data_IF_849962886875
#
_entry.id   IF_849962886875
#
_cell.length_a   1.000
_cell.length_b   1.000
_cell.length_c   1.000
_cell.angle_alpha   90.00
_cell.angle_beta   90.00
_cell.angle_gamma   90.00
#
_symmetry.space_group_name_H-M   'P 1'
#
loop_
_entity.id
_entity.type
_entity.pdbx_description
1 polymer ?
#
# COMPACT_ATOMS: atom_id res chain seq x y z
N UNK A 1 4.92 36.35 45.12
CA UNK A 1 3.68 35.54 44.87
C UNK A 1 3.12 35.61 42.93
N UNK A 2 3.25 36.43 42.67
CA UNK A 2 2.75 36.95 41.39
C UNK A 2 3.45 36.29 40.44
N UNK A 3 4.32 35.51 40.20
CA UNK A 3 5.51 34.80 39.35
C UNK A 3 4.81 33.09 38.95
N UNK A 4 3.84 32.52 39.68
CA UNK A 4 3.38 31.53 39.58
C UNK A 4 2.31 30.88 38.60
N UNK A 5 1.30 31.81 38.87
CA UNK A 5 -0.05 31.69 38.50
C UNK A 5 -0.10 31.63 36.78
N UNK A 6 0.43 32.78 36.06
CA UNK A 6 0.84 33.23 35.00
C UNK A 6 1.58 32.07 34.35
N UNK A 7 2.21 31.45 34.40
CA UNK A 7 3.25 30.08 34.21
C UNK A 7 2.36 29.26 33.92
N UNK A 8 1.30 29.19 34.44
CA UNK A 8 0.39 27.81 34.50
C UNK A 8 -0.70 27.87 33.74
N UNK A 9 -1.10 29.03 33.50
CA UNK A 9 -2.33 29.38 32.63
C UNK A 9 -2.16 29.96 31.38
N UNK A 10 -0.72 30.20 31.08
CA UNK A 10 0.22 30.16 29.51
C UNK A 10 -0.11 28.69 29.09
N UNK A 11 0.56 27.54 30.11
CA UNK A 11 0.93 26.12 29.66
C UNK A 11 -0.20 25.77 29.40
N UNK A 12 -1.32 26.05 30.34
CA UNK A 12 -2.83 25.24 30.01
C UNK A 12 -3.35 25.55 28.73
N UNK A 13 -3.32 26.87 28.15
CA UNK A 13 -3.87 27.67 26.74
C UNK A 13 -2.87 26.63 26.08
N UNK A 14 -1.67 26.41 25.84
CA UNK A 14 -1.21 26.35 24.84
C UNK A 14 -1.28 24.70 24.85
N UNK A 15 -1.41 23.82 25.86
CA UNK A 15 -1.59 22.12 25.70
C UNK A 15 -2.95 22.41 24.82
N UNK A 16 -4.17 23.04 25.97
CA UNK A 16 -5.39 23.11 25.21
C UNK A 16 -5.35 23.35 23.28
N UNK A 17 -4.73 24.72 23.41
CA UNK A 17 -4.78 24.68 21.57
C UNK A 17 -3.99 23.49 20.80
N UNK A 18 -2.86 23.00 21.31
CA UNK A 18 -1.87 21.84 21.42
C UNK A 18 -2.91 20.45 20.52
N UNK A 19 -3.58 20.19 21.52
CA UNK A 19 -4.96 19.23 21.55
C UNK A 19 -6.19 19.67 20.80
N UNK A 20 -6.77 20.50 20.77
CA UNK A 20 -7.60 20.81 19.80
C UNK A 20 -7.48 20.91 18.15
N UNK A 21 -5.74 21.49 18.09
CA UNK A 21 -4.95 21.43 16.85
C UNK A 21 -4.89 19.83 16.66
N UNK A 22 -4.34 18.55 17.12
CA UNK A 22 -4.37 17.42 16.76
C UNK A 22 -5.57 16.73 16.75
N UNK A 23 -6.72 17.28 17.24
CA UNK A 23 -7.84 16.34 16.98
C UNK A 23 -8.57 16.86 16.02
N UNK A 24 -8.45 18.08 15.19
CA UNK A 24 -8.74 18.62 13.92
C UNK A 24 -8.45 18.04 13.01
N UNK A 25 -6.48 17.84 13.21
CA UNK A 25 -5.79 17.05 12.06
C UNK A 25 -6.13 15.99 11.89
N UNK A 26 -6.73 15.04 13.24
CA UNK A 26 -6.63 13.45 12.78
C UNK A 26 -8.52 13.78 12.14
N UNK A 27 -9.02 14.35 12.50
CA UNK A 27 -10.44 14.23 11.78
C UNK A 27 -10.43 14.91 10.58
N UNK A 28 -9.84 15.82 10.11
CA UNK A 28 -9.38 16.41 8.55
C UNK A 28 -8.76 14.98 7.52
N UNK A 29 -7.58 14.26 8.05
CA UNK A 29 -7.43 12.61 8.09
C UNK A 29 -8.29 11.92 7.56
N UNK A 30 -9.03 11.56 8.47
CA UNK A 30 -10.16 10.64 8.83
C UNK A 30 -11.22 11.47 7.92
N UNK A 31 -11.67 11.94 7.34
CA UNK A 31 -12.26 12.65 6.43
C UNK A 31 -11.94 12.27 5.02
N UNK A 32 -10.63 12.46 4.76
CA UNK A 32 -9.67 12.44 3.53
C UNK A 32 -9.41 11.20 3.10
N UNK A 33 -9.21 9.97 3.84
CA UNK A 33 -9.29 8.92 3.85
C UNK A 33 -10.53 8.14 3.48
N UNK A 34 -11.41 8.56 4.29
CA UNK A 34 -12.84 8.12 4.04
C UNK A 34 -13.74 8.34 3.19
N UNK A 35 -13.38 9.76 2.41
CA UNK A 35 -13.61 10.31 1.05
C UNK A 35 -13.33 9.41 -0.12
N UNK A 36 -11.99 8.58 -0.19
CA UNK A 36 -11.33 8.21 -1.12
C UNK A 36 -11.82 6.60 -1.26
N UNK A 37 -12.02 6.20 -0.29
CA UNK A 37 -12.45 4.74 0.24
C UNK A 37 -13.65 4.55 -0.86
N UNK A 38 -14.60 5.86 0.15
CA UNK A 38 -16.28 6.05 -0.61
C UNK A 38 -16.41 6.37 -2.29
N UNK A 39 -15.21 7.14 -2.92
CA UNK A 39 -15.06 7.66 -4.10
C UNK A 39 -15.19 6.37 -5.29
N UNK A 40 -13.74 5.34 -4.40
CA UNK A 40 -13.17 3.93 -5.07
C UNK A 40 -14.38 2.99 -5.21
N UNK A 41 -15.07 2.67 -3.99
CA UNK A 41 -16.33 2.18 -4.32
C UNK A 41 -17.39 2.27 -5.00
N UNK A 42 -17.77 4.23 -5.17
CA UNK A 42 -18.95 4.39 -6.20
C UNK A 42 -18.31 4.22 -7.53
N UNK A 43 -16.89 3.88 -8.15
CA UNK A 43 -16.02 3.84 -9.55
C UNK A 43 -16.50 2.65 -9.63
N UNK A 44 -16.06 1.30 -8.57
CA UNK A 44 -16.52 0.24 -8.76
C UNK A 44 -17.97 -0.25 -9.01
N UNK A 45 -18.84 0.31 -8.61
CA UNK A 45 -20.32 0.33 -8.93
C UNK A 45 -20.44 1.11 -9.76
N UNK A 46 -20.03 1.86 -10.51
CA UNK A 46 -20.42 2.47 -11.44
C UNK A 46 -19.98 1.92 -12.36
N UNK A 47 -18.89 0.77 -12.79
CA UNK A 47 -18.27 0.26 -13.46
C UNK A 47 -18.81 -1.26 -13.57
N UNK A 48 -19.42 -2.19 -12.52
CA UNK A 48 -20.03 -2.81 -12.41
C UNK A 48 -21.53 -2.71 -13.22
N UNK A 49 -22.23 -1.69 -13.06
CA UNK A 49 -23.63 -0.93 -13.46
C UNK A 49 -22.97 -1.59 -15.06
N UNK A 50 -22.37 -0.82 -15.77
CA UNK A 50 -21.90 -0.23 -16.69
C UNK A 50 -21.84 -1.99 -17.51
N UNK A 51 -20.92 -2.52 -17.08
CA UNK A 51 -21.43 -3.92 -17.73
C UNK A 51 -22.32 -5.12 -17.55
N UNK A 52 -22.94 -4.60 -16.55
CA UNK A 52 -24.39 -4.79 -16.26
C UNK A 52 -24.99 -4.34 -17.35
N UNK A 53 -25.20 -4.05 -17.91
CA UNK A 53 -25.72 -2.52 -19.29
C UNK A 53 -25.40 -2.86 -20.41
N UNK A 54 -24.20 -2.98 -20.60
CA UNK A 54 -23.38 -3.66 -22.04
C UNK A 54 -23.21 -5.01 -22.44
N UNK A 55 -22.71 -5.07 -21.52
CA UNK A 55 -22.19 -6.81 -21.37
C UNK A 55 -23.35 -8.13 -21.52
N UNK A 56 -23.04 -8.95 -22.58
CA UNK A 56 -24.03 -9.91 -22.99
C UNK A 56 -23.69 -10.50 -21.70
N UNK A 57 -25.00 -11.26 -20.70
CA UNK A 57 -25.32 -12.35 -19.87
C UNK A 57 -24.27 -11.90 -18.53
N UNK A 58 -24.01 -10.67 -18.64
CA UNK A 58 -23.13 -10.21 -17.33
C UNK A 58 -23.61 -9.88 -16.38
N UNK A 59 -24.89 -10.33 -15.76
CA UNK A 59 -25.44 -10.13 -14.56
C UNK A 59 -26.00 -11.81 -14.56
N UNK A 60 -25.33 -12.38 -13.67
CA UNK A 60 -25.42 -14.13 -14.10
C UNK A 60 -24.56 -14.39 -12.50
N UNK A 61 -25.00 -15.47 -11.62
CA UNK A 61 -24.19 -16.33 -10.88
C UNK A 61 -22.81 -16.31 -11.10
N UNK A 62 -22.78 -16.94 -12.67
CA UNK A 62 -21.19 -17.52 -13.33
C UNK A 62 -20.76 -16.19 -13.36
N UNK A 63 -20.96 -15.58 -14.19
CA UNK A 63 -20.29 -13.74 -13.97
C UNK A 63 -19.87 -13.53 -12.51
N UNK A 64 -20.49 -13.30 -11.60
CA UNK A 64 -19.85 -12.95 -10.21
C UNK A 64 -19.47 -13.90 -9.38
N UNK A 65 -19.44 -15.49 -10.39
CA UNK A 65 -18.76 -16.48 -9.33
C UNK A 65 -16.93 -16.12 -9.86
N UNK A 66 -17.07 -15.98 -10.92
CA UNK A 66 -15.68 -15.46 -12.03
C UNK A 66 -15.17 -14.37 -11.73
N UNK A 67 -15.97 -13.21 -11.61
CA UNK A 67 -15.28 -12.43 -10.69
C UNK A 67 -14.46 -12.51 -9.71
N UNK A 68 -15.15 -13.34 -8.86
CA UNK A 68 -14.74 -13.62 -7.74
C UNK A 68 -13.22 -14.47 -7.76
N UNK A 69 -13.59 -15.19 -8.53
CA UNK A 69 -12.19 -16.18 -8.85
C UNK A 69 -10.78 -15.32 -9.36
N UNK A 70 -11.18 -14.11 -10.27
CA UNK A 70 -10.43 -13.61 -10.86
C UNK A 70 -9.69 -12.50 -9.59
N UNK A 71 -10.96 -12.43 -8.52
CA UNK A 71 -10.20 -11.55 -7.58
C UNK A 71 -8.95 -12.55 -6.46
N UNK A 72 -9.09 -13.53 -6.46
CA UNK A 72 -8.30 -14.52 -5.11
C UNK A 72 -6.61 -13.89 -5.71
N UNK A 73 -6.33 -14.56 -6.88
CA UNK A 73 -4.74 -14.61 -7.32
C UNK A 73 -4.06 -12.90 -7.02
N UNK A 74 -4.82 -12.06 -7.98
CA UNK A 74 -4.66 -11.07 -7.86
C UNK A 74 -4.89 -10.28 -6.67
N UNK A 75 -5.60 -10.81 -5.83
CA UNK A 75 -6.10 -10.22 -4.21
C UNK A 75 -4.54 -10.43 -3.78
N UNK A 76 -4.18 -11.67 -3.24
CA UNK A 76 -3.13 -12.14 -2.61
C UNK A 76 -2.01 -11.10 -2.95
N UNK A 77 -1.56 -11.02 -4.38
CA UNK A 77 -0.42 -10.66 -5.29
C UNK A 77 -0.34 -9.20 -4.45
N UNK A 78 -2.03 -8.24 -4.65
CA UNK A 78 -2.03 -7.34 -4.10
C UNK A 78 -1.77 -6.83 -2.71
N UNK A 79 -2.52 -7.77 -1.49
CA UNK A 79 -2.08 -7.44 -0.41
C UNK A 79 -0.41 -7.93 -0.45
N UNK A 80 0.49 -8.43 -0.50
CA UNK A 80 1.84 -8.65 -0.38
C UNK A 80 2.34 -7.19 -0.63
N UNK A 81 2.16 -7.10 -2.54
CA UNK A 81 2.85 -5.68 -2.61
C UNK A 81 2.72 -4.30 -2.25
N UNK A 82 1.34 -4.52 -1.31
CA UNK A 82 0.76 -3.43 -0.48
C UNK A 82 2.10 -3.04 0.56
N UNK A 83 2.41 -3.84 0.96
CA UNK A 83 3.27 -4.02 2.01
C UNK A 83 4.60 -2.92 1.29
N UNK A 84 5.26 -3.95 0.22
CA UNK A 84 6.89 -3.19 -0.49
C UNK A 84 6.09 -1.53 -0.75
N UNK A 85 5.01 -1.54 -1.99
CA UNK A 85 4.59 0.34 -2.09
C UNK A 85 4.59 1.22 -0.68
N UNK A 86 3.77 0.78 0.25
CA UNK A 86 3.93 1.73 1.49
C UNK A 86 5.74 2.06 1.85
N UNK A 87 6.29 1.07 1.50
CA UNK A 87 7.99 1.61 2.12
C UNK A 87 8.62 1.97 0.93
N UNK A 88 7.40 2.71 -0.27
CA UNK A 88 8.52 3.17 -1.76
C UNK A 88 9.19 2.40 -2.71
N UNK A 89 9.08 1.22 -2.33
CA UNK A 89 9.47 -0.24 -3.17
C UNK A 89 8.32 -0.16 -4.42
N UNK A 90 8.87 -0.80 -5.07
CA UNK A 90 8.49 -1.60 -6.04
C UNK A 90 8.70 -2.83 -6.27
N UNK A 91 8.06 -4.18 -6.31
CA UNK A 91 8.22 -4.77 -6.79
C UNK A 91 7.52 -5.42 -7.99
N UNK A 92 8.38 -6.39 -9.06
CA UNK A 92 7.63 -6.69 -10.30
C UNK A 92 8.06 -8.03 -10.54
N UNK A 93 7.95 -8.58 -9.75
CA UNK A 93 8.49 -10.29 -9.37
C UNK A 93 7.35 -10.99 -9.03
N UNK A 94 6.26 -9.97 -8.27
CA UNK A 94 5.51 -10.92 -7.70
C UNK A 94 4.95 -11.75 -9.05
N UNK A 95 4.21 -11.82 -9.81
CA UNK A 95 3.94 -12.41 -10.98
C UNK A 95 4.28 -13.58 -11.05
N UNK A 96 5.61 -13.61 -11.25
CA UNK A 96 7.03 -14.56 -12.03
C UNK A 96 7.18 -15.70 -10.40
N UNK A 97 7.51 -15.07 -9.70
CA UNK A 97 7.54 -15.53 -8.35
C UNK A 97 6.46 -16.18 -7.94
N UNK A 98 5.54 -16.05 -7.84
CA UNK A 98 4.27 -16.68 -7.46
C UNK A 98 3.85 -17.81 -8.40
N UNK A 99 3.80 -18.01 -9.97
CA UNK A 99 3.96 -18.97 -10.63
C UNK A 99 5.08 -19.67 -10.02
N UNK A 100 6.59 -19.23 -10.30
CA UNK A 100 7.41 -20.04 -10.89
C UNK A 100 7.36 -21.09 -8.93
N UNK A 101 6.51 -20.34 -8.03
CA UNK A 101 6.78 -21.25 -6.20
C UNK A 101 5.83 -22.24 -6.81
N UNK A 102 4.56 -22.17 -7.54
CA UNK A 102 3.38 -23.34 -7.68
C UNK A 102 4.20 -24.39 -8.65
N UNK A 103 4.40 -23.83 -9.98
CA UNK A 103 5.38 -25.10 -10.42
C UNK A 103 6.35 -25.93 -9.82
N UNK A 104 7.35 -24.83 -9.10
CA UNK A 104 7.86 -26.17 -8.08
C UNK A 104 7.04 -27.22 -7.24
N UNK A 105 5.91 -26.61 -7.20
CA UNK A 105 5.17 -27.50 -6.32
C UNK A 105 4.19 -28.34 -7.19
N UNK A 106 3.91 -28.48 -7.95
CA UNK A 106 3.22 -29.28 -9.50
C UNK A 106 4.57 -29.89 -9.77
N UNK A 107 5.92 -29.29 -9.94
CA UNK A 107 7.23 -30.53 -10.01
C UNK A 107 6.84 -31.60 -8.75
N UNK A 108 7.02 -31.31 -7.39
CA UNK A 108 6.73 -32.21 -6.69
C UNK A 108 5.94 -33.18 -6.54
N UNK A 109 4.83 -32.54 -6.87
CA UNK A 109 3.57 -33.57 -6.77
C UNK A 109 3.98 -34.73 -8.13
N UNK A 110 3.93 -34.45 -9.07
CA UNK A 110 3.96 -35.09 -10.51
C UNK A 110 5.28 -35.75 -10.85
N UNK A 111 6.57 -35.29 -10.02
CA UNK A 111 7.86 -36.21 -10.53
C UNK A 111 8.17 -37.24 -9.05
N UNK A 112 7.69 -36.25 -7.74
CA UNK A 112 8.37 -36.97 -6.14
C UNK A 112 6.75 -37.47 -5.47
N UNK A 113 6.09 -37.14 -6.05
CA UNK A 113 4.68 -37.81 -5.26
C UNK A 113 4.80 -37.21 -3.86
N UNK A 114 4.98 -36.06 -3.70
CA UNK A 114 4.90 -35.42 -2.01
C UNK A 114 3.55 -35.30 -1.94
N UNK A 115 3.71 -35.32 -0.70
CA UNK A 115 2.07 -35.29 -0.65
C UNK A 115 1.30 -33.61 -0.48
N UNK A 116 0.09 -33.22 -0.65
CA UNK A 116 -0.18 -31.84 -0.96
C UNK A 116 -0.03 -30.97 0.11
N UNK A 117 -0.39 -31.73 1.68
CA UNK A 117 0.21 -30.84 2.55
C UNK A 117 1.35 -30.41 2.61
N UNK A 118 2.30 -31.09 2.31
CA UNK A 118 3.65 -30.90 2.40
C UNK A 118 4.29 -29.94 0.95
N UNK A 119 3.57 -29.89 -0.07
CA UNK A 119 3.46 -28.91 -1.11
C UNK A 119 3.23 -27.69 -0.64
N UNK A 120 1.95 -27.94 -0.30
CA UNK A 120 1.80 -26.14 0.62
C UNK A 120 2.53 -25.07 1.20
N UNK A 121 2.98 -26.14 1.60
CA UNK A 121 4.65 -25.64 2.46
C UNK A 121 5.37 -24.86 1.59
N UNK A 122 5.80 -26.00 0.89
CA UNK A 122 7.45 -26.02 -0.27
C UNK A 122 6.93 -24.77 -0.98
N UNK A 123 5.68 -24.51 -1.66
CA UNK A 123 4.99 -23.26 -1.95
C UNK A 123 5.44 -22.10 -1.59
N UNK A 124 4.57 -21.80 -0.28
CA UNK A 124 5.10 -21.00 0.39
C UNK A 124 6.18 -20.25 0.38
N UNK A 125 7.50 -21.47 1.35
CA UNK A 125 8.33 -21.24 1.43
C UNK A 125 9.57 -20.75 0.59
N UNK A 126 9.38 -20.99 -0.76
CA UNK A 126 9.89 -20.68 -2.42
C UNK A 126 10.03 -19.57 -2.07
N UNK A 127 8.32 -18.98 -2.53
CA UNK A 127 8.22 -17.63 -2.47
C UNK A 127 8.46 -16.79 -1.37
N UNK A 128 8.70 -17.38 -0.23
CA UNK A 128 8.66 -16.44 0.73
C UNK A 128 10.20 -16.26 0.88
N UNK A 129 11.06 -17.12 0.45
CA UNK A 129 12.60 -16.95 0.06
C UNK A 129 12.92 -15.81 -1.08
N UNK A 130 12.11 -15.82 -2.14
CA UNK A 130 12.34 -15.38 -3.19
C UNK A 130 12.26 -13.38 -2.80
N UNK A 131 11.35 -13.01 -1.96
CA UNK A 131 10.33 -12.48 -1.42
C UNK A 131 11.86 -11.63 -0.18
N UNK A 132 12.16 -12.57 0.40
CA UNK A 132 13.27 -12.59 1.23
C UNK A 132 14.73 -11.77 0.63
N UNK A 133 15.39 -12.62 -0.52
CA UNK A 133 16.32 -12.40 -1.05
C UNK A 133 16.32 -10.70 -2.17
N UNK A 134 14.86 -10.61 -2.69
CA UNK A 134 15.02 -9.50 -3.30
C UNK A 134 15.25 -7.93 -1.96
N UNK A 135 14.61 -8.31 -0.83
CA UNK A 135 14.46 -7.26 0.52
C UNK A 135 15.87 -7.17 1.00
N UNK A 136 16.87 -8.16 1.01
CA UNK A 136 18.27 -8.88 0.76
C UNK A 136 19.06 -7.77 0.31
N UNK A 137 19.04 -8.09 -1.54
CA UNK A 137 19.42 -7.02 -1.85
C UNK A 137 19.19 -5.56 -2.44
N UNK A 138 18.00 -5.61 -1.87
CA UNK A 138 17.57 -4.08 -1.76
C UNK A 138 18.23 -3.26 -1.00
N UNK A 139 18.03 -3.93 0.29
CA UNK A 139 18.34 -3.25 1.49
C UNK A 139 20.01 -3.52 1.93
N UNK A 140 20.82 -4.41 1.99
CA UNK A 140 22.24 -4.40 1.90
C UNK A 140 23.45 -3.60 1.10
N UNK A 141 22.53 -4.30 -0.06
CA UNK A 141 23.79 -3.80 -1.71
C UNK A 141 23.05 -2.56 -1.96
N UNK A 142 21.71 -2.07 -1.44
CA UNK A 142 21.37 -0.79 -1.99
C UNK A 142 20.92 -0.88 -3.44
N UNK A 143 20.85 -1.81 -4.11
CA UNK A 143 19.87 -2.00 -5.18
C UNK A 143 19.01 -1.27 -5.38
N UNK A 144 18.92 -0.12 -6.45
CA UNK A 144 17.21 0.10 -6.91
C UNK A 144 15.88 -0.63 -6.56
N UNK A 145 15.05 -0.54 -6.00
CA UNK A 145 14.01 -1.79 -6.15
C UNK A 145 13.43 -2.14 -7.40
N UNK A 146 13.39 -1.82 -8.36
CA UNK A 146 12.94 -1.71 -9.78
C UNK A 146 13.91 -3.03 -10.68
N UNK A 147 15.28 -2.50 -10.46
CA UNK A 147 16.08 -3.22 -11.13
C UNK A 147 16.27 -4.66 -10.24
N UNK A 148 16.67 -4.64 -8.61
CA UNK A 148 16.42 -6.34 -7.75
C UNK A 148 15.37 -6.87 -8.76
N UNK A 149 14.29 -6.37 -8.27
CA UNK A 149 12.53 -7.16 -8.92
C UNK A 149 12.71 -7.68 -10.36
N UNK A 150 12.93 -6.73 -11.19
CA UNK A 150 12.97 -7.12 -12.50
C UNK A 150 13.95 -8.11 -12.90
N UNK A 151 15.01 -8.10 -12.23
CA UNK A 151 16.17 -9.08 -12.25
C UNK A 151 15.80 -10.07 -11.83
N UNK A 152 14.83 -10.44 -10.47
CA UNK A 152 14.27 -11.34 -10.22
C UNK A 152 13.15 -12.05 -10.85
N UNK A 153 12.41 -11.72 -11.40
CA UNK A 153 10.97 -11.41 -12.48
C UNK A 153 11.95 -12.46 -13.81
N UNK A 154 12.98 -12.07 -13.93
CA UNK A 154 13.79 -12.81 -14.85
C UNK A 154 14.12 -13.84 -14.66
N UNK A 155 14.96 -14.19 -13.31
CA UNK A 155 15.20 -15.08 -12.95
C UNK A 155 14.67 -16.26 -12.71
N UNK A 156 13.08 -15.58 -12.05
CA UNK A 156 11.76 -16.61 -11.71
C UNK A 156 11.49 -17.59 -12.92
N UNK A 157 10.80 -16.83 -14.16
CA UNK A 157 10.88 -17.04 -15.37
C UNK A 157 11.57 -18.19 -15.70
N UNK A 158 12.95 -17.93 -16.14
CA UNK A 158 14.08 -18.76 -16.44
C UNK A 158 14.01 -20.20 -15.29
N UNK A 159 13.82 -20.16 -13.89
CA UNK A 159 13.79 -21.07 -12.72
C UNK A 159 12.26 -22.03 -13.28
N UNK A 160 11.06 -21.37 -13.60
CA UNK A 160 10.37 -22.29 -14.04
C UNK A 160 10.59 -23.14 -15.08
N UNK A 161 11.18 -22.08 -16.12
CA UNK A 161 11.21 -23.39 -17.53
C UNK A 161 12.28 -24.71 -17.07
N UNK A 162 13.25 -24.21 -16.38
CA UNK A 162 14.40 -25.21 -16.29
C UNK A 162 13.99 -26.27 -15.19
N UNK A 163 13.34 -26.08 -14.05
CA UNK A 163 12.34 -26.77 -13.42
C UNK A 163 11.08 -27.95 -13.58
N UNK A 164 10.62 -27.06 -15.21
CA UNK A 164 9.88 -28.10 -15.29
C UNK A 164 10.03 -28.78 -16.69
N UNK A 165 11.22 -28.62 -17.34
CA UNK A 165 11.57 -29.33 -18.60
C UNK A 165 11.11 -28.42 -19.57
N UNK A 166 10.67 -27.04 -19.47
CA UNK A 166 10.08 -26.49 -20.65
C UNK A 166 8.19 -27.02 -21.12
N UNK A 167 7.99 -27.45 -19.75
CA UNK A 167 6.74 -29.16 -20.19
C UNK A 167 5.40 -27.87 -19.45
N UNK A 168 4.54 -27.76 -19.40
CA UNK A 168 3.31 -27.77 -18.80
C UNK A 168 2.77 -28.58 -17.88
N UNK A 169 2.90 -27.95 -16.24
CA UNK A 169 2.46 -28.90 -15.43
C UNK A 169 1.15 -29.16 -14.81
N UNK A 170 0.28 -29.82 -14.59
CA UNK A 170 -1.11 -30.03 -14.32
C UNK A 170 -0.80 -30.64 -13.19
N UNK A 171 -1.63 -29.80 -12.09
CA UNK A 171 -2.04 -30.25 -11.07
C UNK A 171 -3.40 -31.16 -10.81
N UNK A 172 -3.46 -31.79 -9.64
CA UNK A 172 -4.39 -32.95 -9.59
C UNK A 172 -6.21 -32.35 -9.47
N UNK A 173 -6.81 -33.22 -9.84
CA UNK A 173 -8.25 -32.46 -10.23
C UNK A 173 -8.81 -32.71 -9.09
N UNK A 174 -10.71 -31.64 -8.78
CA UNK A 174 -10.53 -32.08 -7.48
C UNK A 174 -11.07 -32.91 -7.08
N UNK A 175 -11.59 -34.47 -8.18
CA UNK A 175 -11.92 -35.71 -8.07
C UNK A 175 -10.68 -36.82 -7.37
N UNK A 176 -9.42 -35.94 -7.48
CA UNK A 176 -8.21 -36.43 -7.14
C UNK A 176 -8.17 -37.03 -5.44
N UNK A 177 -8.74 -38.42 -4.92
CA UNK A 177 -8.76 -38.41 -3.93
C UNK A 177 -7.44 -38.48 -2.77
N UNK A 178 -6.12 -38.28 -3.50
CA UNK A 178 -4.93 -37.82 -2.57
C UNK A 178 -4.92 -36.11 -2.34
N UNK A 179 -5.17 -35.57 -3.22
CA UNK A 179 -4.66 -33.83 -3.81
C UNK A 179 -5.40 -33.18 -4.02
N UNK A 180 -6.75 -33.48 -4.24
CA UNK A 180 -7.97 -32.98 -5.13
C UNK A 180 -8.45 -31.63 -3.95
N UNK A 181 -8.56 -32.27 -2.55
CA UNK A 181 -9.08 -31.52 -1.45
C UNK A 181 -8.29 -30.01 -1.51
N UNK A 182 -7.44 -30.02 -1.98
CA UNK A 182 -6.62 -28.66 -1.84
C UNK A 182 -7.14 -27.46 -2.60
N UNK A 183 -7.78 -27.96 -3.76
CA UNK A 183 -8.47 -27.12 -4.38
C UNK A 183 -10.31 -26.49 -3.94
N UNK A 184 -10.85 -27.17 -2.59
CA UNK A 184 -11.27 -26.55 -2.00
C UNK A 184 -11.61 -25.58 -1.15
N UNK A 185 -10.11 -25.75 -0.64
CA UNK A 185 -9.56 -24.66 -0.06
C UNK A 185 -10.00 -22.86 -0.91
N UNK A 186 -9.53 -23.24 -2.34
CA UNK A 186 -9.49 -21.72 -3.06
C UNK A 186 -10.63 -21.40 -4.11
N UNK A 187 -11.09 -23.18 -4.78
CA UNK A 187 -12.25 -22.97 -5.24
C UNK A 187 -13.11 -23.97 -5.32
N UNK A 188 -14.51 -23.51 -5.06
CA UNK A 188 -15.53 -24.25 -5.00
C UNK A 188 -16.07 -25.03 -6.07
N UNK A 189 -16.12 -26.66 -5.75
CA UNK A 189 -16.79 -27.21 -6.43
C UNK A 189 -17.80 -26.80 -7.57
N UNK A 190 -18.25 -27.15 -8.56
CA UNK A 190 -19.24 -26.92 -9.99
C UNK A 190 -20.54 -26.58 -9.15
N UNK A 191 -21.23 -26.20 -8.14
CA UNK A 191 -22.01 -25.52 -8.31
C UNK A 191 -22.15 -24.47 -6.83
N UNK A 192 -21.22 -24.48 -6.17
CA UNK A 192 -21.26 -23.36 -4.90
C UNK A 192 -20.59 -22.07 -5.25
N UNK A 193 -20.38 -21.20 -3.73
CA UNK A 193 -19.90 -20.55 -3.60
C UNK A 193 -18.31 -20.19 -3.72
N UNK A 194 -17.38 -19.75 -4.17
CA UNK A 194 -15.76 -19.83 -4.34
C UNK A 194 -15.50 -20.00 -2.81
N UNK A 195 -14.83 -20.78 -2.41
CA UNK A 195 -14.44 -20.66 -1.23
C UNK A 195 -12.90 -19.87 -1.19
N UNK A 196 -12.57 -19.44 -1.66
CA UNK A 196 -11.50 -18.70 -2.05
C UNK A 196 -11.52 -17.30 -2.00
N UNK A 197 -13.00 -17.04 -2.18
CA UNK A 197 -13.31 -15.51 -0.91
C UNK A 197 -13.16 -15.57 0.56
N UNK A 198 -13.43 -16.70 0.70
CA UNK A 198 -12.88 -16.96 2.77
C UNK A 198 -11.95 -16.91 3.21
N UNK A 199 -11.05 -17.55 1.79
CA UNK A 199 -9.36 -17.63 2.19
C UNK A 199 -8.87 -16.08 1.89
N UNK A 200 -9.48 -14.87 0.75
CA UNK A 200 -8.78 -13.84 0.46
C UNK A 200 -9.71 -13.04 1.27
N UNK A 201 -11.08 -13.09 2.11
CA UNK A 201 -11.45 -12.28 3.21
C UNK A 201 -10.58 -12.32 4.71
N UNK A 202 -10.26 -14.11 5.27
CA UNK A 202 -9.29 -14.13 6.30
C UNK A 202 -8.04 -13.27 6.23
N UNK A 203 -7.05 -13.20 5.12
CA UNK A 203 -6.10 -12.55 4.63
C UNK A 203 -5.54 -10.90 4.75
N UNK A 204 -7.26 -10.75 4.10
CA UNK A 204 -7.58 -8.99 4.25
C UNK A 204 -7.60 -8.81 5.67
N UNK A 205 -8.27 -9.38 6.26
CA UNK A 205 -8.60 -8.75 7.91
C UNK A 205 -7.37 -8.83 8.63
N UNK A 206 -6.78 -10.28 8.55
CA UNK A 206 -5.09 -10.44 9.03
C UNK A 206 -4.22 -9.71 8.24
N UNK A 207 -4.11 -8.94 7.36
CA UNK A 207 -3.15 -7.66 6.62
C UNK A 207 -3.45 -6.72 7.45
N UNK A 208 -4.85 -6.16 7.56
CA UNK A 208 -5.39 -4.93 8.04
C UNK A 208 -4.93 -5.14 9.25
N UNK A 209 -4.89 -5.60 10.02
CA UNK A 209 -4.59 -6.04 11.33
C UNK A 209 -3.34 -5.73 12.04
N UNK A 210 -2.17 -6.69 10.70
CA UNK A 210 -0.67 -6.42 10.95
C UNK A 210 -0.22 -4.99 10.72
N UNK A 211 -0.65 -4.36 9.50
CA UNK A 211 -0.57 -2.87 8.85
C UNK A 211 -1.44 -2.23 9.82
N UNK A 212 -2.24 -2.03 10.41
CA UNK A 212 -2.66 -1.04 10.96
C UNK A 212 -2.57 -1.23 12.52
N UNK A 213 -2.50 -2.32 13.36
CA UNK A 213 -2.28 -2.12 14.98
C UNK A 213 -1.05 -3.09 15.61
N UNK A 214 -0.18 -3.67 14.45
CA UNK A 214 1.46 -3.96 14.74
C UNK A 214 2.64 -3.17 15.10
N UNK A 215 3.70 -3.48 15.28
CA UNK A 215 5.11 -2.54 15.08
C UNK A 215 4.94 -2.72 13.58
N UNK A 216 4.89 -3.68 12.90
CA UNK A 216 5.35 -3.79 11.34
C UNK A 216 4.45 -2.85 10.65
N UNK A 217 3.46 -2.14 10.46
CA UNK A 217 2.82 -1.57 10.12
C UNK A 217 3.54 -0.10 10.02
N UNK A 218 3.60 0.23 11.65
CA UNK A 218 3.98 0.92 12.24
C UNK A 218 5.48 1.75 11.39
N UNK A 219 6.20 0.79 11.78
CA UNK A 219 7.67 1.03 10.98
C UNK A 219 7.77 0.83 9.30
N UNK A 220 6.90 0.43 8.78
CA UNK A 220 6.45 0.57 7.50
C UNK A 220 6.13 1.72 6.59
N UNK A 221 5.04 2.10 7.48
CA UNK A 221 4.94 3.54 7.61
C UNK A 221 5.72 4.55 7.47
N UNK A 222 6.49 4.48 8.47
CA UNK A 222 7.53 5.63 8.72
C UNK A 222 8.50 5.62 7.68
N UNK A 223 8.75 4.61 7.38
CA UNK A 223 10.14 4.04 5.97
C UNK A 223 9.73 4.80 4.81
N UNK A 224 8.36 4.47 4.45
CA UNK A 224 7.66 5.15 3.57
C UNK A 224 7.27 6.36 3.53
N UNK A 225 7.28 7.06 4.67
CA UNK A 225 7.08 8.53 5.07
C UNK A 225 8.55 9.72 5.07
N UNK A 226 9.75 9.00 5.63
CA UNK A 226 10.99 9.44 5.17
C UNK A 226 11.63 8.21 6.33
N UNK A 227 12.66 7.91 4.79
CA UNK A 227 13.21 6.77 5.61
C UNK A 227 14.45 6.86 6.32
N UNK A 228 15.05 8.56 6.25
CA UNK A 228 16.45 9.20 6.77
C UNK A 228 15.60 9.35 8.44
N UNK A 229 14.81 9.87 8.10
CA UNK A 229 13.90 10.29 9.56
C UNK A 229 14.01 9.31 10.47
N UNK A 230 13.21 8.60 9.70
CA UNK A 230 12.77 6.63 11.07
C UNK A 230 14.70 6.39 11.05
N UNK A 231 15.57 6.46 10.08
CA UNK A 231 16.89 6.08 10.43
C UNK A 231 17.31 6.70 11.38
N UNK A 232 17.26 8.14 11.41
CA UNK A 232 17.46 8.84 12.52
C UNK A 232 16.87 8.56 14.02
N UNK A 233 15.98 8.06 13.73
CA UNK A 233 14.67 7.87 14.88
C UNK A 233 15.00 6.51 15.43
N UNK A 234 16.21 5.63 14.78
CA UNK A 234 16.62 4.77 15.47
C UNK A 234 16.09 3.40 15.10
N UNK A 235 15.49 3.54 13.85
CA UNK A 235 14.37 2.30 13.34
C UNK A 235 14.98 1.50 12.60
N UNK A 236 15.57 0.23 12.50
CA UNK A 236 16.51 0.12 11.50
C UNK A 236 15.54 -0.49 10.11
N UNK A 237 15.85 0.79 9.34
CA UNK A 237 15.39 0.68 7.99
C UNK A 237 15.59 -0.76 7.44
N UNK A 238 16.68 -1.44 7.05
CA UNK A 238 16.61 -2.40 6.25
C UNK A 238 16.08 -3.56 6.65
N UNK A 239 15.88 -3.85 7.88
CA UNK A 239 15.14 -4.92 8.71
C UNK A 239 13.47 -4.73 8.32
N UNK A 240 13.12 -3.68 8.57
CA UNK A 240 11.85 -3.47 7.91
C UNK A 240 11.64 -3.51 6.21
N UNK A 241 12.63 -2.99 5.84
CA UNK A 241 12.85 -3.41 4.31
C UNK A 241 13.02 -4.79 4.10
N UNK A 242 13.44 -5.29 4.25
CA UNK A 242 13.24 -7.37 3.93
C UNK A 242 11.97 -8.20 5.06
N UNK A 243 11.42 -7.44 5.85
CA UNK A 243 10.48 -7.74 6.24
C UNK A 243 9.10 -7.50 5.45
N UNK A 244 9.30 -6.72 4.49
CA UNK A 244 8.10 -5.93 3.63
C UNK A 244 8.15 -7.20 2.05
N UNK A 245 8.88 -7.39 1.87
CA UNK A 245 9.41 -8.02 0.87
C UNK A 245 9.25 -9.50 0.97
N UNK A 246 10.03 -9.84 2.48
CA UNK A 246 9.45 -11.27 2.56
C UNK A 246 7.71 -11.38 2.73
N UNK A 247 7.31 -10.93 3.17
CA UNK A 247 5.37 -10.68 3.82
C UNK A 247 5.06 -10.53 2.39
N UNK A 248 5.61 -10.23 0.99
CA UNK A 248 4.89 -10.46 -0.18
C UNK A 248 5.21 -11.60 -0.71
N UNK A 249 6.54 -12.22 -0.67
CA UNK A 249 6.62 -13.35 -0.90
C UNK A 249 5.74 -14.53 -0.77
N UNK A 250 5.56 -14.13 0.95
CA UNK A 250 4.44 -14.97 1.73
C UNK A 250 2.67 -15.06 0.72
N UNK A 251 2.76 -14.16 0.27
CA UNK A 251 1.89 -13.67 -0.10
C UNK A 251 1.52 -13.97 -1.85
N UNK A 252 2.50 -13.92 -2.42
CA UNK A 252 2.92 -14.60 -3.29
C UNK A 252 2.83 -16.21 -3.92
N UNK A 253 3.50 -16.84 -2.27
CA UNK A 253 3.11 -18.51 -2.30
C UNK A 253 1.93 -18.63 -2.33
N UNK A 254 0.51 -18.13 -1.67
CA UNK A 254 -0.63 -17.93 -2.16
C UNK A 254 -1.48 -17.55 -2.80
N UNK A 255 -1.07 -16.81 -3.30
CA UNK A 255 -1.72 -16.71 -4.67
C UNK A 255 -1.05 -17.40 -5.69
N UNK A 256 -0.16 -18.22 -5.53
CA UNK A 256 0.95 -19.31 -6.68
C UNK A 256 -0.58 -20.54 -6.59
N UNK A 257 -0.74 -21.01 -5.04
CA UNK A 257 -1.62 -22.01 -4.61
C UNK A 257 -3.02 -21.32 -5.17
N UNK A 258 -3.76 -20.57 -5.27
CA UNK A 258 -4.97 -19.83 -5.66
C UNK A 258 -4.60 -19.88 -6.79
N UNK A 259 -3.91 -19.86 -8.06
CA UNK A 259 -3.93 -19.94 -9.11
C UNK A 259 -4.01 -21.66 -9.58
N UNK A 260 -2.87 -22.46 -8.95
CA UNK A 260 -2.61 -23.53 -9.25
C UNK A 260 -4.72 -24.58 -8.87
N UNK A 261 -4.96 -23.90 -8.09
CA UNK A 261 -6.06 -24.54 -7.76
C UNK A 261 -7.39 -24.34 -8.64
N UNK A 262 -7.54 -22.83 -9.54
CA UNK A 262 -8.36 -22.15 -10.04
C UNK A 262 -7.95 -22.63 -11.76
N UNK A 263 -6.87 -23.24 -11.94
CA UNK A 263 -6.44 -22.93 -13.80
C UNK A 263 -6.28 -24.60 -13.95
N UNK A 264 -5.59 -25.10 -12.58
CA UNK A 264 -5.35 -26.81 -13.46
C UNK A 264 -4.00 -26.87 -13.95
N UNK A 265 -2.95 -25.83 -14.71
CA UNK A 265 -1.87 -25.98 -15.56
C UNK A 265 -1.77 -24.68 -15.21
N UNK A 266 -0.16 -25.00 -15.26
CA UNK A 266 0.70 -24.35 -14.98
C UNK A 266 1.75 -23.68 -16.46
N UNK A 267 1.94 -23.18 -17.21
CA UNK A 267 3.06 -22.94 -18.61
C UNK A 267 4.45 -22.62 -17.96
N UNK A 268 5.05 -22.59 -18.38
CA UNK A 268 6.44 -22.23 -18.20
C UNK A 268 6.63 -20.26 -18.64
N UNK A 269 7.05 -20.01 -17.67
CA UNK A 269 6.64 -18.08 -18.00
C UNK A 269 5.35 -17.80 -18.02
N UNK A 270 4.33 -18.30 -17.54
CA UNK A 270 3.06 -17.90 -16.90
C UNK A 270 2.95 -16.72 -16.25
N UNK A 271 2.08 -16.00 -15.34
CA UNK A 271 2.65 -15.01 -14.45
C UNK A 271 2.72 -13.61 -15.22
N UNK A 272 3.39 -13.51 -16.32
CA UNK A 272 3.76 -11.95 -16.81
C UNK A 272 2.51 -11.20 -17.19
N UNK A 273 2.13 -10.03 -16.58
CA UNK A 273 1.14 -9.18 -16.32
C UNK A 273 0.46 -9.17 -15.37
N UNK A 274 0.45 -9.58 -14.44
CA UNK A 274 -0.33 -10.12 -13.30
C UNK A 274 0.54 -9.04 -11.95
N UNK A 275 2.29 -9.10 -12.34
CA UNK A 275 2.29 -7.58 -11.42
C UNK A 275 1.63 -6.70 -11.70
N UNK A 276 1.08 -6.05 -12.88
CA UNK A 276 0.87 -4.82 -12.99
C UNK A 276 -0.83 -4.95 -12.83
N UNK A 277 -1.38 -5.99 -13.02
CA UNK A 277 -3.14 -6.12 -12.05
C UNK A 277 -2.86 -5.57 -10.80
N UNK A 278 -1.71 -6.45 -10.05
CA UNK A 278 -1.95 -6.40 -8.64
C UNK A 278 -1.28 -5.25 -8.15
N UNK A 279 -0.14 -4.45 -8.87
CA UNK A 279 -0.32 -3.04 -8.76
C UNK A 279 -1.12 -2.44 -9.03
N UNK A 280 -1.40 -2.30 -10.57
CA UNK A 280 -2.56 -1.33 -10.58
C UNK A 280 -4.01 -1.45 -9.37
N UNK A 281 -4.41 -2.47 -8.76
CA UNK A 281 -5.01 -2.71 -7.74
C UNK A 281 -4.66 -1.81 -6.48
N UNK A 282 -3.90 -1.65 -6.26
CA UNK A 282 -3.12 -1.12 -5.00
C UNK A 282 -3.08 0.41 -5.23
N UNK A 283 -3.09 0.81 -6.34
CA UNK A 283 -2.82 1.84 -6.96
C UNK A 283 -4.16 2.85 -6.67
N UNK A 284 -4.95 1.96 -7.63
CA UNK A 284 -6.43 2.33 -7.75
C UNK A 284 -7.10 2.58 -6.46
N UNK A 285 -6.71 1.49 -5.55
CA UNK A 285 -7.21 0.96 -4.30
C UNK A 285 -6.65 2.76 -3.34
N UNK A 286 -5.83 3.46 -3.70
CA UNK A 286 -5.15 4.67 -3.10
C UNK A 286 -4.00 4.31 -2.42
N UNK A 287 -3.02 3.82 -2.89
CA UNK A 287 -1.76 3.13 -1.60
C UNK A 287 -1.15 4.28 -2.68
N UNK A 288 -0.26 4.97 -2.15
CA UNK A 288 0.93 5.69 -2.58
C UNK A 288 2.52 5.29 -3.34
N UNK A 289 2.38 5.51 -5.06
CA UNK A 289 3.48 4.68 -4.81
C UNK A 289 4.79 5.29 -4.73
N UNK A 290 4.79 7.00 -3.91
CA UNK A 290 5.76 7.50 -3.09
C UNK A 290 6.23 7.04 -2.09
N UNK A 291 5.53 6.02 -1.37
CA UNK A 291 5.07 5.44 0.21
C UNK A 291 4.45 5.93 1.20
N UNK A 292 4.13 5.88 2.39
CA UNK A 292 4.26 6.35 3.51
C UNK A 292 2.47 6.30 3.42
N UNK A 293 1.57 6.25 2.88
CA UNK A 293 0.26 5.88 2.50
C UNK A 293 -0.17 4.67 1.46
N UNK A 294 -1.38 3.94 2.14
CA UNK A 294 -1.83 3.00 1.80
C UNK A 294 -2.62 2.07 3.09
N UNK A 295 -4.13 1.70 2.13
CA UNK A 295 -4.73 0.82 2.94
C UNK A 295 -5.26 -0.50 2.11
N UNK A 296 -4.91 -1.74 2.90
CA UNK A 296 -5.40 -3.25 2.51
C UNK A 296 -6.59 -3.29 2.38
N UNK A 297 -8.12 -2.42 2.88
CA UNK A 297 -9.18 -2.34 2.14
C UNK A 297 -9.69 -1.54 1.08
N UNK A 298 -7.91 -0.63 0.75
CA UNK A 298 -8.95 0.15 -0.69
C UNK A 298 -7.60 -0.50 -1.47
N UNK A 299 -6.79 -1.76 -1.10
CA UNK A 299 -6.49 -2.38 -2.21
C UNK A 299 -7.44 -3.55 -2.54
N UNK A 300 -8.32 -3.46 -1.85
CA UNK A 300 -9.20 -5.07 -2.11
C UNK A 300 -10.35 -4.47 -3.13
N UNK A 301 -10.49 -2.97 -2.85
CA UNK A 301 -11.57 -2.77 -3.55
C UNK A 301 -10.83 -2.32 -4.92
N UNK A 302 -9.76 -2.09 -4.73
CA UNK A 302 -8.93 -1.57 -6.56
C UNK A 302 -8.78 -3.06 -7.19
N UNK A 303 -8.91 -4.62 -5.92
CA UNK A 303 -8.63 -6.00 -6.99
C UNK A 303 -10.19 -6.15 -7.56
N UNK A 304 -11.12 -5.75 -6.78
CA UNK A 304 -11.85 -5.86 -7.50
C UNK A 304 -12.63 -5.34 -8.45
N UNK A 305 -12.41 -3.76 -8.96
CA UNK A 305 -11.95 -2.81 -9.91
C UNK A 305 -11.38 -3.75 -11.19
N UNK A 306 -10.38 -4.40 -10.77
CA UNK A 306 -9.07 -5.01 -12.32
C UNK A 306 -10.02 -6.35 -12.45
N UNK A 307 -10.69 -7.10 -11.40
CA UNK A 307 -11.44 -8.05 -11.44
C UNK A 307 -12.80 -8.13 -12.26
N UNK A 308 -13.62 -6.73 -12.03
CA UNK A 308 -14.36 -6.61 -13.43
C UNK A 308 -14.10 -6.42 -14.42
N UNK A 309 -13.20 -5.73 -14.21
CA UNK A 309 -12.49 -5.22 -15.52
C UNK A 309 -12.01 -6.43 -16.47
N UNK A 310 -11.49 -6.97 -15.89
CA UNK A 310 -11.11 -8.47 -16.71
C UNK A 310 -12.29 -9.51 -17.18
N UNK A 311 -13.20 -9.01 -16.35
CA UNK A 311 -14.30 -10.23 -16.81
C UNK A 311 -15.91 -9.28 -17.55
N UNK A 312 -15.71 -8.28 -17.32
CA UNK A 312 -16.43 -6.93 -18.24
C UNK A 312 -16.24 -7.02 -19.57
N UNK A 313 -15.05 -6.59 -20.26
CA UNK A 313 -14.58 -6.36 -21.14
C UNK A 313 -14.64 -7.39 -21.97
N UNK A 314 -14.52 -9.12 -22.03
CA UNK A 314 -14.97 -9.52 -22.87
C UNK A 314 -15.96 -10.36 -23.15
N UNK A 315 -16.97 -9.44 -21.76
CA UNK A 315 -18.48 -9.62 -21.87
C UNK A 315 -19.18 -8.27 -23.06
N UNK A 316 -17.84 -7.60 -23.64
CA UNK A 316 -19.00 -6.84 -24.43
C UNK A 316 -17.94 -6.97 -25.85
N UNK A 317 -17.45 -7.91 -26.18
CA UNK A 317 -16.53 -8.39 -27.10
C UNK A 317 -15.34 -7.62 -27.31
N UNK A 318 -14.94 -7.47 -26.48
CA UNK A 318 -13.36 -6.37 -26.18
C UNK A 318 -12.54 -7.72 -26.70
N UNK A 319 -11.77 -7.64 -27.65
CA UNK A 319 -10.40 -8.91 -27.76
C UNK A 319 -9.53 -8.74 -26.54
N UNK A 320 -8.76 -9.63 -26.73
CA UNK A 320 -7.75 -9.43 -25.63
C UNK A 320 -6.76 -8.44 -26.10
N UNK A 321 -6.03 -8.62 -26.53
CA UNK A 321 -5.21 -7.33 -27.30
C UNK A 321 -5.71 -5.83 -26.61
N UNK A 322 -6.79 -5.57 -27.42
CA UNK A 322 -7.82 -4.46 -26.64
C UNK A 322 -7.81 -4.22 -25.02
N UNK A 323 -7.86 -5.57 -24.05
CA UNK A 323 -8.03 -5.71 -22.70
C UNK A 323 -6.46 -4.84 -22.45
N UNK A 324 -5.66 -5.51 -22.95
CA UNK A 324 -4.36 -5.02 -22.22
C UNK A 324 -4.07 -3.83 -22.10
N UNK A 325 -4.84 -3.55 -23.65
CA UNK A 325 -4.21 -1.48 -23.96
C UNK A 325 -5.41 -0.72 -22.95
N UNK A 326 -6.65 -1.41 -23.05
CA UNK A 326 -7.12 -0.95 -21.84
C UNK A 326 -7.08 -0.56 -20.27
N UNK A 327 -6.26 -2.03 -19.39
CA UNK A 327 -5.97 -2.11 -18.80
C UNK A 327 -4.75 -0.96 -18.26
N UNK A 328 -3.56 -1.28 -19.29
CA UNK A 328 -2.54 -0.21 -19.87
C UNK A 328 -2.60 1.22 -19.23
N UNK A 329 -4.22 2.12 -20.00
CA UNK A 329 -4.53 2.97 -20.32
C UNK A 329 -4.95 3.26 -18.27
N UNK A 330 -5.74 2.53 -17.63
CA UNK A 330 -6.41 2.28 -16.74
C UNK A 330 -5.12 2.53 -15.42
N UNK A 331 -4.22 1.70 -15.47
CA UNK A 331 -3.12 2.16 -14.63
C UNK A 331 -2.23 3.08 -15.36
N UNK A 332 -2.14 4.07 -15.96
CA UNK A 332 -1.59 5.14 -16.16
C UNK A 332 -2.32 6.40 -15.79
N UNK A 333 -3.60 6.23 -15.99
CA UNK A 333 -4.61 7.46 -15.06
C UNK A 333 -4.37 6.92 -13.84
N UNK A 334 -4.33 5.75 -13.30
CA UNK A 334 -4.31 6.08 -11.78
C UNK A 334 -3.22 6.30 -10.83
N UNK A 335 -2.04 6.16 -11.85
CA UNK A 335 -0.96 6.58 -11.07
C UNK A 335 -0.94 8.34 -11.74
N UNK A 336 -1.39 8.94 -12.66
CA UNK A 336 -1.26 10.61 -12.82
C UNK A 336 -1.90 11.07 -11.90
N UNK A 337 -3.31 10.31 -11.36
CA UNK A 337 -4.17 11.22 -10.45
C UNK A 337 -3.51 10.72 -8.97
N UNK A 338 -2.75 9.90 -8.46
CA UNK A 338 -1.64 9.68 -7.84
C UNK A 338 -1.02 10.84 -7.14
N UNK A 339 0.24 11.20 -8.52
CA UNK A 339 1.25 11.94 -8.69
C UNK A 339 0.17 13.51 -8.75
N UNK A 340 -0.41 13.22 -8.65
CA UNK A 340 -1.21 14.67 -9.27
C UNK A 340 -1.95 15.37 -7.35
N UNK A 341 -2.37 13.99 -7.01
CA UNK A 341 -2.87 14.05 -5.38
C UNK A 341 -1.55 14.32 -4.83
N UNK A 342 -0.45 13.73 -4.89
CA UNK A 342 0.68 14.18 -3.96
C UNK A 342 0.98 15.68 -3.63
N UNK A 343 1.14 16.15 -5.47
CA UNK A 343 1.60 17.25 -5.54
C UNK A 343 0.49 18.55 -4.89
N UNK A 344 -0.62 18.10 -4.77
CA UNK A 344 -1.90 18.70 -4.27
C UNK A 344 -1.51 19.38 -3.00
N UNK A 345 -1.25 17.72 -2.12
CA UNK A 345 -1.07 17.49 -0.53
C UNK A 345 0.04 18.15 0.02
N UNK A 346 1.27 18.33 -0.84
CA UNK A 346 2.22 19.04 -0.49
C UNK A 346 2.51 20.93 -0.37
N UNK A 347 1.33 20.58 -1.54
CA UNK A 347 1.13 22.90 -1.73
C UNK A 347 0.30 22.42 -0.56
N UNK A 348 -0.63 22.24 0.00
CA UNK A 348 -1.55 22.51 1.10
C UNK A 348 -0.80 22.38 2.54
N UNK A 349 -0.17 21.07 2.46
CA UNK A 349 1.36 21.21 3.89
C UNK A 349 2.21 22.18 3.82
N UNK A 350 2.71 22.78 2.37
CA UNK A 350 3.64 24.11 2.51
C UNK A 350 2.53 25.53 2.56
N UNK A 351 1.51 25.12 2.14
CA UNK A 351 0.54 26.70 2.87
C UNK A 351 0.28 26.73 4.30
N UNK A 352 -0.20 25.53 4.99
CA UNK A 352 -0.37 25.17 6.61
C UNK A 352 0.61 25.65 7.40
N UNK A 353 1.65 25.36 7.36
CA UNK A 353 3.22 25.74 7.58
C UNK A 353 3.41 26.55 7.46
N UNK A 354 3.52 27.41 6.63
CA UNK A 354 3.80 28.83 6.40
C UNK A 354 2.53 29.69 7.01
N UNK A 355 1.31 29.35 7.33
CA UNK A 355 0.46 29.71 8.17
C UNK A 355 0.78 29.67 9.74
N UNK A 356 1.10 28.92 10.19
CA UNK A 356 1.70 28.33 11.26
C UNK A 356 2.92 29.20 11.89
N UNK A 357 4.17 29.63 10.63
CA UNK A 357 5.08 30.15 11.30
C UNK A 357 4.39 31.26 11.72
N UNK A 358 3.44 31.95 10.56
CA UNK A 358 3.52 33.19 10.55
C UNK A 358 2.09 33.56 12.15
N UNK A 359 1.58 32.68 12.61
CA UNK A 359 1.19 33.18 13.75
C UNK A 359 1.50 32.89 14.98
N UNK A 360 2.69 31.93 14.80
CA UNK A 360 3.66 31.86 16.02
C UNK A 360 4.64 33.34 16.07
N UNK A 361 5.17 34.41 14.73
CA UNK A 361 5.67 34.73 15.12
C UNK A 361 4.49 36.39 15.53
N UNK A 362 3.32 36.50 15.32
CA UNK A 362 2.71 37.19 15.48
C UNK A 362 1.93 36.85 17.03
N UNK A 363 2.53 35.80 17.80
CA UNK A 363 2.47 35.46 19.33
C UNK A 363 3.87 36.03 19.92
N UNK A 364 4.67 35.92 19.14
CA UNK A 364 6.25 36.15 19.49
C UNK A 364 6.48 37.91 19.45
N UNK A 365 5.91 38.42 18.42
CA UNK A 365 5.79 39.92 18.26
C UNK A 365 5.08 40.48 19.36
N UNK A 366 4.01 39.90 19.36
CA UNK A 366 2.78 40.64 20.82
C UNK A 366 3.73 40.49 22.15
N UNK A 367 3.93 39.13 22.62
CA UNK A 367 4.82 39.27 23.78
C UNK A 367 5.84 40.23 24.08
N UNK A 368 6.21 40.31 23.46
CA UNK A 368 8.11 41.36 23.19
C UNK A 368 7.17 42.68 23.14
N UNK A 369 6.12 43.10 22.75
CA UNK A 369 5.42 44.73 23.23
C UNK A 369 4.63 44.40 24.14
N UNK A 370 3.98 43.67 24.99
CA UNK A 370 3.35 43.46 26.44
C UNK A 370 4.94 43.40 27.05
N UNK A 371 6.24 42.72 27.50
CA UNK A 371 7.30 43.33 28.20
C UNK A 371 7.94 44.85 27.79
N UNK A 372 7.62 45.33 26.77
CA UNK A 372 7.94 46.41 26.62
C UNK A 372 6.76 48.11 27.35
N UNK A 373 5.91 47.38 27.04
CA UNK A 373 5.24 48.22 27.88
C UNK A 373 5.09 48.32 29.25
N UNK A 374 5.35 47.30 29.47
CA UNK A 374 5.74 46.50 31.57
C UNK A 374 6.80 47.20 31.83
N UNK A 375 8.37 47.72 31.04
CA UNK A 375 9.24 48.30 31.10
C UNK A 375 9.35 49.82 31.63
N UNK A 376 8.49 50.04 30.20
CA UNK A 376 7.89 51.99 30.47
C UNK A 376 6.92 52.16 31.70
N UNK A 377 6.08 51.21 32.18
CA UNK A 377 5.44 51.04 33.41
C UNK A 377 5.70 51.02 34.59
N UNK A 378 6.82 50.88 34.15
CA UNK A 378 8.20 50.60 35.52
C UNK A 378 8.87 51.41 36.20
N UNK A 379 8.40 52.80 36.60
CA UNK A 379 9.62 53.72 37.27
C UNK A 379 10.47 53.38 38.35
N UNK A 380 10.96 52.37 38.79
CA UNK A 380 11.73 51.76 39.42
C UNK A 380 13.39 51.63 38.83
N UNK A 381 13.25 51.35 37.97
CA UNK A 381 14.99 51.32 37.10
C UNK A 381 14.96 52.09 35.32
N UNK A 382 15.65 52.37 35.23
CA UNK A 382 16.20 52.68 33.65
C UNK A 382 16.13 51.72 32.71
N UNK A 383 14.97 51.20 32.25
CA UNK A 383 15.11 50.37 30.92
C UNK A 383 15.87 50.79 29.37
N UNK A 384 15.93 51.67 29.35
CA UNK A 384 16.52 52.46 27.92
C UNK A 384 17.10 51.16 27.05
N UNK A 385 18.29 50.57 27.28
CA UNK A 385 18.98 49.80 27.20
C UNK A 385 18.08 48.07 26.62
N UNK A 386 17.78 47.82 27.95
CA UNK A 386 16.85 46.60 27.11
C UNK A 386 15.31 46.45 26.18
N UNK A 387 14.94 47.73 26.40
CA UNK A 387 14.05 48.10 25.40
C UNK A 387 14.49 48.40 23.90
N UNK A 388 15.46 49.19 24.03
CA UNK A 388 16.03 48.98 22.28
C UNK A 388 16.59 47.71 21.53
N UNK A 389 17.09 47.30 22.81
CA UNK A 389 17.56 45.19 22.61
C UNK A 389 16.07 44.54 22.27
N UNK A 390 14.86 45.03 23.05
CA UNK A 390 13.74 44.25 22.38
C UNK A 390 13.03 44.79 21.24
N UNK A 391 13.41 46.01 21.29
CA UNK A 391 13.02 46.66 19.88
C UNK A 391 13.48 46.46 18.54
N UNK A 392 14.36 45.80 18.47
CA UNK A 392 15.86 45.33 17.72
C UNK A 392 14.87 44.11 17.11
N UNK A 393 14.70 43.24 18.10
CA UNK A 393 14.15 41.68 18.10
C UNK A 393 12.77 41.92 17.39
N UNK A 394 11.82 42.93 17.93
CA UNK A 394 10.57 42.74 17.01
C UNK A 394 10.84 43.39 15.99
N UNK A 395 11.58 44.14 14.88
CA UNK A 395 12.14 44.27 14.22
C UNK A 395 12.49 43.43 12.85
N UNK A 396 13.21 42.73 13.65
CA UNK A 396 13.57 41.42 12.93
C UNK A 396 12.82 40.32 12.41
N UNK A 397 11.84 39.70 13.58
CA UNK A 397 10.71 39.32 13.59
C UNK A 397 9.63 39.69 12.16
N UNK A 398 9.26 41.21 12.56
CA UNK A 398 8.56 41.82 11.34
C UNK A 398 8.98 41.20 10.15
N UNK A 399 10.15 41.77 9.96
CA UNK A 399 11.52 41.02 8.31
C UNK A 399 11.21 39.79 8.27
N UNK A 400 11.24 38.67 9.04
CA UNK A 400 11.24 37.73 9.46
C UNK A 400 9.55 36.98 8.81
N UNK A 401 8.63 37.49 8.86
CA UNK A 401 7.22 37.87 8.95
C UNK A 401 6.95 38.37 7.27
N UNK A 402 7.39 39.58 6.70
CA UNK A 402 7.51 40.13 6.05
C UNK A 402 7.78 39.00 4.04
N UNK A 403 9.17 37.73 4.56
CA UNK A 403 9.37 37.49 4.26
C UNK A 403 8.53 35.72 3.53
N UNK A 404 7.74 35.95 4.73
CA UNK A 404 6.88 35.03 4.66
C UNK A 404 5.56 34.86 3.64
N UNK A 405 5.08 36.67 3.58
CA UNK A 405 4.12 36.52 2.60
C UNK A 405 4.07 36.74 1.05
#
# INVERSE_FOLDING_TARGET
MYNIENNTFTGKLCFKAKMRRRTRNILIYLKKNGLQKFLTIVALLILYVFFVIAGRNFFTFDTFSLILRNSYFIGFLAIGVTFVIITGGIDLSIGSLSLFAAMVGGVMITNFQIPMWAVLIIVIAVATLGGFINGFLISYFNLPPFIATLGMLMVTKGLSGIVSKSQTIYYPTITDPQYGWFRVLFNATESNFPSGFIMLAIFTITSVIVLTKTIVGRYIFALGSNEEAARLSGIKTNKWKIIAYTIAGFFCGIGGLAFAASYSSISPGAGQGYEFDAIAAVVIGGTSLSGGVGSIIGTIIGVYIMSVLKVGLPSVGVEQFFQYFTIGIVVIIAVLIDVYRIKMSNKVKKADVKKERMEQLEEEIESFRIKIDYMISDNSKDYSKEISEVQSKINSLIEEKKKLK
#
